data_IF_096486087454
#
_entry.id   IF_096486087454
#
_cell.length_a   1.000
_cell.length_b   1.000
_cell.length_c   1.000
_cell.angle_alpha   90.00
_cell.angle_beta   90.00
_cell.angle_gamma   90.00
#
_symmetry.space_group_name_H-M   'P 1'
#
loop_
_entity.id
_entity.type
_entity.pdbx_description
1 polymer ?
#
# COMPACT_ATOMS: atom_id res chain seq x y z
N UNK A 1 23.40 16.62 25.05
CA UNK A 1 23.61 15.36 24.65
C UNK A 1 21.63 15.42 23.63
N UNK A 2 21.94 15.54 22.30
CA UNK A 2 20.98 14.97 21.63
C UNK A 2 20.97 13.35 21.45
N UNK A 3 19.74 13.11 21.63
CA UNK A 3 19.48 11.22 21.47
C UNK A 3 18.96 11.29 20.01
N UNK A 4 19.60 10.18 19.44
CA UNK A 4 19.03 10.16 18.02
C UNK A 4 17.84 9.06 18.18
N UNK A 5 16.60 9.18 18.16
CA UNK A 5 15.44 7.93 18.08
C UNK A 5 15.59 6.78 17.37
N UNK A 6 15.53 5.77 17.49
CA UNK A 6 15.48 4.58 16.76
C UNK A 6 14.06 4.45 16.61
N UNK A 7 13.92 4.35 15.03
CA UNK A 7 12.54 3.77 14.81
C UNK A 7 11.83 3.00 14.96
N UNK A 8 11.32 2.10 16.12
CA UNK A 8 10.95 0.37 16.67
C UNK A 8 9.81 -0.18 15.70
N UNK A 9 8.97 1.05 14.74
CA UNK A 9 7.87 0.48 14.13
C UNK A 9 8.36 1.19 12.43
N UNK A 10 8.04 0.70 11.24
CA UNK A 10 7.95 1.31 10.22
C UNK A 10 7.31 0.39 9.29
N UNK A 11 6.95 0.88 7.59
CA UNK A 11 6.27 0.05 7.05
C UNK A 11 6.90 0.93 5.45
N UNK A 12 6.34 -0.40 4.71
CA UNK A 12 6.81 0.17 3.49
C UNK A 12 5.97 0.01 2.36
N UNK A 13 4.80 0.70 1.54
CA UNK A 13 4.00 0.18 0.14
C UNK A 13 4.75 -0.57 -0.44
N UNK A 14 3.72 -1.70 -0.20
CA UNK A 14 4.13 -2.72 -1.21
C UNK A 14 4.17 -2.82 -2.78
N UNK A 15 4.50 -3.15 -4.12
CA UNK A 15 4.50 -2.98 -5.12
C UNK A 15 3.44 -3.34 -5.34
N UNK A 16 2.48 -3.29 -6.82
CA UNK A 16 0.90 -4.34 -6.83
C UNK A 16 1.18 -5.84 -7.17
N UNK A 17 2.70 -6.08 -7.60
CA UNK A 17 2.68 -7.75 -7.91
C UNK A 17 3.39 -8.28 -6.71
N UNK A 18 3.57 -7.77 -5.36
CA UNK A 18 4.43 -8.24 -4.16
C UNK A 18 3.85 -9.89 -3.90
N UNK A 19 2.68 -10.10 -4.11
CA UNK A 19 1.71 -11.14 -3.31
C UNK A 19 1.47 -12.41 -4.62
N UNK A 20 1.95 -12.06 -5.87
CA UNK A 20 1.55 -12.67 -7.39
C UNK A 20 2.48 -13.42 -7.96
N UNK A 21 3.99 -12.81 -7.86
CA UNK A 21 4.92 -13.37 -8.88
C UNK A 21 5.57 -14.47 -8.17
N UNK A 22 5.78 -14.90 -6.87
CA UNK A 22 6.46 -15.68 -6.27
C UNK A 22 6.06 -16.36 -5.22
N UNK A 23 3.96 -16.45 -4.99
CA UNK A 23 3.67 -17.02 -4.00
C UNK A 23 3.35 -18.57 -5.03
N UNK A 24 3.23 -19.92 -4.21
CA UNK A 24 2.99 -20.98 -4.51
C UNK A 24 1.72 -21.18 -5.56
N UNK A 25 1.84 -21.84 -6.71
CA UNK A 25 0.43 -21.31 -7.99
C UNK A 25 -0.58 -21.82 -7.14
N UNK A 26 -0.85 -23.06 -6.28
CA UNK A 26 -1.83 -23.23 -5.88
C UNK A 26 -2.66 -21.86 -4.62
N UNK A 27 -2.09 -21.38 -4.46
CA UNK A 27 -2.59 -20.11 -3.51
C UNK A 27 -2.87 -18.74 -4.70
N UNK A 28 -2.67 -18.58 -5.65
CA UNK A 28 -2.79 -17.06 -6.19
C UNK A 28 -4.43 -16.75 -6.81
N UNK A 29 -4.94 -17.59 -6.62
CA UNK A 29 -6.77 -17.20 -6.58
C UNK A 29 -6.76 -16.82 -5.21
N UNK A 30 -6.26 -16.87 -3.87
CA UNK A 30 -6.66 -16.09 -2.79
C UNK A 30 -5.64 -14.80 -2.41
N UNK A 31 -4.26 -15.06 -3.23
CA UNK A 31 -3.63 -13.75 -2.90
C UNK A 31 -3.87 -13.02 -2.66
N UNK A 32 -3.74 -11.65 -1.62
CA UNK A 32 -3.59 -10.52 -1.65
C UNK A 32 -3.09 -10.07 -3.43
N UNK A 33 -4.75 -9.19 -4.18
CA UNK A 33 -4.06 -8.66 -5.06
C UNK A 33 -4.88 -6.63 -4.94
N UNK A 34 -4.23 -6.18 -5.53
CA UNK A 34 -4.38 -4.97 -5.98
C UNK A 34 -5.55 -4.58 -7.21
N UNK A 35 -6.84 -4.08 -7.20
CA UNK A 35 -7.90 -3.80 -8.07
C UNK A 35 -8.25 -2.71 -7.98
N UNK A 36 -8.22 -2.16 -8.95
CA UNK A 36 -8.91 -0.43 -9.23
C UNK A 36 -10.87 -0.83 -8.77
N UNK A 37 -11.39 0.19 -8.07
CA UNK A 37 -12.80 0.25 -7.81
C UNK A 37 -13.31 1.60 -8.31
N UNK A 38 -14.11 1.94 -9.25
CA UNK A 38 -14.58 3.02 -9.62
C UNK A 38 -14.59 3.86 -8.12
N UNK A 39 -14.75 5.37 -8.19
CA UNK A 39 -15.03 5.98 -6.66
C UNK A 39 -14.16 5.49 -5.72
N UNK A 40 -13.71 4.87 -5.54
CA UNK A 40 -12.43 4.20 -4.37
C UNK A 40 -10.99 4.46 -4.54
N UNK A 41 -10.93 4.22 -5.96
CA UNK A 41 -9.39 4.05 -6.19
C UNK A 41 -8.59 2.69 -6.22
N UNK A 42 -7.77 2.83 -6.12
CA UNK A 42 -6.99 1.37 -6.15
C UNK A 42 -6.78 1.03 -4.59
N UNK A 43 -7.22 -0.44 -4.49
CA UNK A 43 -7.30 -1.25 -3.43
C UNK A 43 -6.34 -2.41 -3.36
N UNK A 44 -6.17 -3.11 -2.26
CA UNK A 44 -6.51 -3.90 -1.84
C UNK A 44 -7.43 -5.24 -1.44
N UNK A 45 -7.24 -6.48 -1.94
CA UNK A 45 -8.25 -6.98 -1.83
C UNK A 45 -7.82 -8.22 -1.29
N UNK A 46 -7.66 -8.80 0.07
CA UNK A 46 -7.38 -9.72 1.05
C UNK A 46 -8.77 -10.90 1.01
N UNK A 47 -8.10 -12.26 0.61
CA UNK A 47 -9.02 -13.11 0.74
C UNK A 47 -9.55 -13.63 2.57
N UNK A 48 -10.62 -13.10 2.66
CA UNK A 48 -10.84 -13.38 4.29
C UNK A 48 -11.32 -12.05 4.93
N UNK A 49 -10.98 -11.06 4.75
CA UNK A 49 -11.12 -9.88 4.74
C UNK A 49 -12.07 -8.98 4.46
N UNK A 50 -13.47 -8.61 5.09
CA UNK A 50 -14.96 -8.15 4.80
C UNK A 50 -14.58 -6.56 4.55
N UNK A 51 -13.24 -6.16 4.40
CA UNK A 51 -12.84 -4.72 4.23
C UNK A 51 -12.10 -4.72 3.42
N UNK A 52 -12.36 -3.87 1.64
CA UNK A 52 -10.86 -3.86 1.35
C UNK A 52 -10.03 -2.87 1.90
N UNK A 53 -8.70 -3.13 2.08
CA UNK A 53 -7.65 -1.87 1.80
C UNK A 53 -7.47 -0.88 1.10
N UNK A 54 -7.64 0.43 1.25
CA UNK A 54 -7.78 1.62 0.32
C UNK A 54 -6.10 2.36 0.55
N UNK A 55 -5.74 1.83 -0.66
CA UNK A 55 -4.22 2.46 -1.12
C UNK A 55 -3.98 4.02 -0.52
N UNK A 56 -4.84 4.98 -0.58
CA UNK A 56 -5.54 6.57 -0.37
C UNK A 56 -4.64 6.95 1.36
N UNK A 57 -4.54 5.43 2.14
CA UNK A 57 -4.48 5.99 3.52
C UNK A 57 -3.41 4.94 3.82
N UNK A 58 -2.76 4.07 3.34
CA UNK A 58 -1.60 3.30 3.55
C UNK A 58 -0.53 3.76 3.08
N UNK A 59 -0.38 4.85 1.95
CA UNK A 59 0.89 5.46 1.98
C UNK A 59 0.75 7.61 2.02
N UNK A 60 0.05 7.64 3.33
CA UNK A 60 -0.55 8.92 3.49
C UNK A 60 0.83 9.71 4.37
N UNK A 61 1.79 8.83 4.81
CA UNK A 61 3.05 9.40 5.69
C UNK A 61 3.57 10.32 4.71
N UNK A 62 3.46 11.49 5.65
CA UNK A 62 4.07 12.91 5.44
C UNK A 62 3.19 13.61 4.65
N UNK A 63 1.83 13.30 4.35
CA UNK A 63 0.91 14.54 4.15
C UNK A 63 0.22 15.18 4.34
N UNK A 64 -0.28 16.66 4.55
CA UNK A 64 -1.22 17.11 5.45
C UNK A 64 -2.11 16.64 5.74
N UNK A 65 -3.15 16.66 6.87
CA UNK A 65 -3.94 15.62 7.15
C UNK A 65 -5.37 16.25 6.44
N UNK A 66 -5.31 17.84 6.00
CA UNK A 66 -6.26 18.33 5.15
C UNK A 66 -6.24 16.95 3.33
N UNK A 67 -5.44 16.82 3.22
CA UNK A 67 -5.28 16.40 2.08
C UNK A 67 -5.61 14.54 2.31
N UNK A 68 -5.44 13.79 3.13
CA UNK A 68 -6.39 12.79 3.37
C UNK A 68 -7.08 12.72 2.61
N UNK A 69 -7.23 11.41 1.78
CA UNK A 69 -8.59 11.07 1.09
C UNK A 69 -8.15 9.08 1.29
N UNK A 70 -9.67 9.00 1.78
CA UNK A 70 -9.98 7.16 1.79
C UNK A 70 -10.14 6.46 0.52
N UNK A 71 -10.11 8.00 -0.75
CA UNK A 71 -10.72 7.22 -1.71
C UNK A 71 -10.24 8.15 -3.09
N UNK A 72 -10.34 7.66 -4.34
CA UNK A 72 -9.96 8.82 -5.46
C UNK A 72 -8.60 8.31 -5.45
N UNK A 73 -7.69 7.81 -5.33
CA UNK A 73 -5.86 7.57 -4.75
C UNK A 73 -6.15 6.41 -6.02
N UNK A 74 -5.21 6.46 -6.76
CA UNK A 74 -4.18 5.71 -7.59
C UNK A 74 -2.71 5.23 -7.07
N UNK A 75 -2.55 3.94 -7.64
CA UNK A 75 -1.06 3.34 -7.08
C UNK A 75 -0.29 4.51 -7.59
N UNK A 76 -0.17 5.21 -8.50
CA UNK A 76 0.77 5.85 -9.21
C UNK A 76 0.77 7.18 -8.47
N UNK A 77 -0.25 7.10 -7.74
CA UNK A 77 -0.21 8.65 -6.83
C UNK A 77 0.80 8.47 -5.64
N UNK A 78 0.78 6.96 -5.42
CA UNK A 78 1.65 7.21 -4.00
C UNK A 78 3.48 7.08 -4.27
N UNK A 79 4.03 7.28 -3.02
CA UNK A 79 5.19 7.95 -2.90
C UNK A 79 6.25 6.68 -3.26
N UNK A 80 6.61 6.76 -4.80
CA UNK A 80 7.60 5.81 -5.59
C UNK A 80 8.63 5.40 -4.87
N UNK A 81 9.40 6.50 -3.43
CA UNK A 81 10.37 5.33 -2.82
C UNK A 81 9.71 4.81 -1.91
N UNK A 82 8.15 4.68 -1.71
CA UNK A 82 7.63 3.52 -0.68
C UNK A 82 7.63 2.43 -0.93
N UNK A 83 7.52 2.18 -2.74
CA UNK A 83 7.88 0.53 -3.38
C UNK A 83 8.71 0.21 -4.15
N UNK A 84 9.85 1.48 -5.08
CA UNK A 84 10.90 0.70 -5.60
C UNK A 84 11.79 0.96 -4.81
N UNK A 85 12.63 0.49 -4.87
CA UNK A 85 13.86 -0.20 -4.15
C UNK A 85 14.73 0.94 -4.52
N UNK A 86 14.75 1.18 -5.94
CA UNK A 86 15.73 1.64 -7.06
C UNK A 86 15.84 3.00 -6.55
N UNK A 87 14.28 3.66 -6.70
CA UNK A 87 14.30 5.23 -6.36
C UNK A 87 14.56 5.87 -5.35
N UNK A 88 15.56 6.62 -5.28
CA UNK A 88 16.13 7.77 -4.68
C UNK A 88 15.62 9.13 -4.72
#
# INVERSE_FOLDING_TARGET
>A
MSYVPISADSHITEPPNCYIDYIDPKYRDVAPSMKFVEGLGDIYVVNGMDNPIPMGLVAAAGLDPSELRVDGMRFDDLWKSGWDAKYR
#
